data_IF_942358213349
#
_entry.id   IF_942358213349
#
_cell.length_a   1.000
_cell.length_b   1.000
_cell.length_c   1.000
_cell.angle_alpha   90.00
_cell.angle_beta   90.00
_cell.angle_gamma   90.00
#
_symmetry.space_group_name_H-M   'P 1'
#
loop_
_entity.id
_entity.type
_entity.pdbx_description
1 polymer ?
#
# COMPACT_ATOMS: atom_id res chain seq x y z
N UNK A 1 11.60 -3.76 38.74
CA UNK A 1 12.18 -3.68 37.22
C UNK A 1 11.28 -3.05 36.72
N UNK A 2 11.26 -1.60 36.57
CA UNK A 2 10.32 -0.79 35.45
C UNK A 2 11.43 -0.89 34.22
N UNK A 3 10.50 -1.74 33.13
CA UNK A 3 10.64 -1.54 32.13
C UNK A 3 10.24 -0.09 31.51
N UNK A 4 11.58 0.56 31.49
CA UNK A 4 11.58 1.72 30.59
C UNK A 4 11.31 0.93 29.09
N UNK A 5 10.17 1.77 28.72
CA UNK A 5 9.67 1.83 27.59
C UNK A 5 10.03 2.75 27.02
N UNK A 6 11.53 1.77 26.39
CA UNK A 6 12.44 2.70 25.17
C UNK A 6 11.00 3.79 23.89
N UNK A 7 11.45 4.73 23.59
CA UNK A 7 11.05 5.38 22.96
C UNK A 7 11.50 4.92 21.75
N UNK A 8 11.62 3.65 21.25
CA UNK A 8 11.91 3.19 20.23
C UNK A 8 11.39 4.23 18.64
N UNK A 9 12.26 5.26 18.27
CA UNK A 9 11.36 5.70 17.51
C UNK A 9 10.55 4.80 16.37
N UNK A 10 9.41 5.12 16.04
CA UNK A 10 8.56 4.09 14.94
C UNK A 10 9.78 3.72 13.85
N UNK A 11 10.06 2.60 13.16
CA UNK A 11 11.02 2.16 12.23
C UNK A 11 9.92 2.16 11.16
N UNK A 12 10.24 3.28 10.37
CA UNK A 12 9.73 3.93 9.08
C UNK A 12 9.54 2.81 8.40
N UNK A 13 8.39 2.74 7.73
CA UNK A 13 7.70 1.94 6.85
C UNK A 13 8.81 1.16 5.33
N UNK A 14 9.32 0.23 4.90
CA UNK A 14 9.84 -0.19 3.76
C UNK A 14 8.90 -0.08 2.60
N UNK A 15 9.69 0.85 1.59
CA UNK A 15 9.36 0.93 0.35
C UNK A 15 8.86 -0.37 -0.42
N UNK A 16 7.53 0.00 -0.78
CA UNK A 16 6.34 -0.84 -1.84
C UNK A 16 6.69 -0.74 -2.82
N UNK A 17 6.89 -1.54 -3.86
CA UNK A 17 6.95 -0.93 -5.23
C UNK A 17 5.59 -1.50 -5.90
N UNK A 18 4.73 -2.78 -5.53
CA UNK A 18 3.30 -3.13 -6.04
C UNK A 18 3.81 -4.51 -6.61
N UNK A 19 5.05 -5.37 -6.23
CA UNK A 19 5.02 -6.56 -6.46
C UNK A 19 3.93 -7.57 -5.87
N UNK A 20 3.42 -8.39 -6.89
CA UNK A 20 2.23 -8.91 -6.28
C UNK A 20 2.49 -10.23 -5.85
N UNK A 21 3.13 -10.13 -4.24
CA UNK A 21 3.65 -10.95 -3.57
C UNK A 21 2.80 -10.62 -2.25
N UNK A 22 1.94 -11.91 -1.44
CA UNK A 22 0.92 -11.18 -0.41
C UNK A 22 1.58 -11.05 0.59
N UNK A 23 3.03 -11.82 1.06
CA UNK A 23 3.73 -11.86 2.36
C UNK A 23 4.32 -10.08 2.49
N UNK A 24 4.90 -9.68 1.06
CA UNK A 24 5.39 -8.38 1.12
C UNK A 24 4.63 -7.30 1.33
N UNK A 25 3.26 -7.52 1.12
CA UNK A 25 2.18 -6.75 1.44
C UNK A 25 1.74 -6.49 2.58
N UNK A 26 1.59 -7.67 3.27
CA UNK A 26 1.02 -7.96 4.32
C UNK A 26 2.33 -7.37 5.97
N UNK A 27 3.72 -7.44 5.52
CA UNK A 27 4.55 -6.91 6.11
C UNK A 27 4.26 -5.39 5.65
N UNK A 28 4.23 -5.07 4.62
CA UNK A 28 3.97 -3.66 4.36
C UNK A 28 2.77 -2.75 5.54
N UNK A 29 1.60 -3.66 5.33
CA UNK A 29 0.40 -2.62 6.08
C UNK A 29 0.70 -3.06 7.56
N UNK A 30 1.53 -3.77 7.89
CA UNK A 30 1.86 -4.30 9.13
C UNK A 30 2.48 -2.82 9.87
N UNK A 31 3.57 -2.79 9.24
CA UNK A 31 4.47 -1.63 9.00
C UNK A 31 4.28 -0.29 9.30
N UNK A 32 2.62 -0.24 8.20
CA UNK A 32 2.15 1.26 8.29
C UNK A 32 1.40 1.32 9.71
N UNK A 33 0.43 -0.11 9.60
CA UNK A 33 -0.38 0.56 11.41
C UNK A 33 0.68 0.57 12.74
N UNK A 34 1.85 -0.37 12.57
CA UNK A 34 2.86 0.22 13.27
C UNK A 34 3.03 1.80 13.75
N UNK A 35 3.98 2.17 12.92
CA UNK A 35 4.18 3.29 12.46
C UNK A 35 3.17 4.46 12.73
N UNK A 36 1.75 4.20 12.43
CA UNK A 36 0.91 4.74 12.73
C UNK A 36 0.30 5.44 14.01
N UNK A 37 0.18 3.95 14.65
CA UNK A 37 -0.19 4.18 16.28
C UNK A 37 1.11 4.40 16.75
N UNK A 38 2.56 4.01 16.39
CA UNK A 38 3.54 4.66 17.52
C UNK A 38 3.69 5.78 17.35
N UNK A 39 3.27 6.87 16.62
CA UNK A 39 3.34 8.05 15.68
C UNK A 39 2.12 8.70 16.53
N UNK A 40 1.51 7.99 16.85
CA UNK A 40 0.09 8.61 16.90
C UNK A 40 -0.55 9.49 15.70
N UNK A 41 -0.30 9.07 14.78
CA UNK A 41 -0.97 10.06 13.09
C UNK A 41 -2.50 9.20 12.76
N UNK A 42 -3.07 10.55 12.74
CA UNK A 42 -4.22 10.68 11.90
C UNK A 42 -4.64 9.78 10.91
N UNK A 43 -5.70 9.47 10.42
CA UNK A 43 -5.85 8.80 9.19
C UNK A 43 -4.94 9.29 7.82
N UNK A 44 -5.17 10.63 7.89
CA UNK A 44 -4.60 11.50 6.68
C UNK A 44 -3.31 11.75 6.19
N UNK A 45 -2.57 11.65 7.19
CA UNK A 45 -1.20 11.59 8.08
C UNK A 45 -0.49 10.75 7.73
N UNK A 46 -1.21 9.41 8.36
CA UNK A 46 -0.91 7.83 7.97
C UNK A 46 -0.86 7.20 6.28
N UNK A 47 -1.91 7.52 5.62
CA UNK A 47 -2.14 7.65 4.10
C UNK A 47 -1.10 8.49 3.54
N UNK A 48 -0.62 9.64 3.79
CA UNK A 48 0.56 10.48 3.57
C UNK A 48 1.91 9.59 3.50
N UNK A 49 1.82 9.51 4.26
CA UNK A 49 3.09 8.33 4.67
C UNK A 49 3.39 7.04 3.95
N UNK A 50 2.29 6.47 4.11
CA UNK A 50 1.98 5.16 3.16
C UNK A 50 2.39 5.72 1.55
N UNK A 51 1.95 6.45 1.47
CA UNK A 51 1.82 6.84 -0.48
C UNK A 51 3.11 7.47 -0.43
N UNK A 52 3.81 7.88 0.57
CA UNK A 52 5.78 8.36 0.30
C UNK A 52 6.08 7.24 0.35
N UNK A 53 6.02 5.97 0.99
CA UNK A 53 6.97 4.61 0.96
C UNK A 53 6.10 4.05 -0.53
N UNK A 54 5.08 3.94 -1.16
CA UNK A 54 4.58 3.51 -2.46
C UNK A 54 5.16 4.11 -3.42
N UNK A 55 5.90 3.20 -4.33
CA UNK A 55 6.79 3.61 -5.62
C UNK A 55 6.08 2.53 -6.90
N UNK A 56 6.65 2.72 -7.94
CA UNK A 56 6.11 1.27 -9.22
C UNK A 56 4.51 2.12 -8.96
N UNK A 57 3.74 0.91 -9.52
CA UNK A 57 2.74 0.50 -9.42
C UNK A 57 2.01 1.16 -7.89
N UNK A 58 2.13 0.92 -7.09
CA UNK A 58 1.67 1.39 -5.85
C UNK A 58 1.48 2.84 -5.85
N UNK A 59 2.45 3.47 -6.52
CA UNK A 59 2.21 4.99 -6.37
C UNK A 59 1.25 5.46 -7.34
N UNK A 60 1.45 4.73 -8.55
CA UNK A 60 0.33 4.96 -9.57
C UNK A 60 -1.37 5.30 -8.64
N UNK A 61 -1.44 4.35 -7.89
CA UNK A 61 -2.99 3.80 -7.29
C UNK A 61 -2.77 5.06 -6.68
N UNK A 62 -1.86 5.31 -5.43
CA UNK A 62 -2.16 6.57 -4.50
C UNK A 62 -2.02 8.09 -5.38
N UNK A 63 -1.37 8.30 -6.34
CA UNK A 63 -1.68 9.66 -7.07
C UNK A 63 -3.28 9.20 -7.64
N UNK A 64 -3.60 8.22 -8.44
CA UNK A 64 -4.68 8.70 -8.70
C UNK A 64 -6.08 8.78 -7.84
N UNK A 65 -6.04 7.68 -7.09
CA UNK A 65 -7.18 7.24 -5.71
C UNK A 65 -7.15 8.79 -4.96
N UNK A 66 -5.64 8.65 -4.13
CA UNK A 66 -5.19 9.83 -2.93
C UNK A 66 -5.11 11.02 -3.01
N UNK A 67 -4.23 11.35 -4.27
CA UNK A 67 -3.83 13.11 -4.70
C UNK A 67 -4.62 13.32 -5.33
N UNK A 68 -5.24 12.68 -6.59
CA UNK A 68 -6.22 13.32 -7.31
C UNK A 68 -7.73 12.87 -7.07
N UNK A 69 -8.61 11.82 -6.07
CA UNK A 69 -9.38 11.59 -6.23
C UNK A 69 -10.02 12.88 -4.48
N UNK A 70 -11.12 13.15 -4.69
CA UNK A 70 -12.40 13.76 -4.02
C UNK A 70 -12.40 13.23 -2.43
N UNK A 71 -12.00 11.73 -2.88
CA UNK A 71 -12.65 10.69 -1.46
C UNK A 71 -11.68 10.69 -0.42
N UNK A 72 -12.17 11.15 1.06
CA UNK A 72 -11.15 10.36 2.24
C UNK A 72 -10.99 9.12 2.64
N UNK A 73 -9.94 8.41 2.45
CA UNK A 73 -9.54 7.19 3.07
C UNK A 73 -9.55 7.32 4.17
N UNK A 74 -9.37 5.78 5.10
CA UNK A 74 -9.36 5.37 6.25
C UNK A 74 -8.15 4.64 6.07
N UNK A 75 -7.30 3.97 6.10
CA UNK A 75 -6.20 3.13 6.49
C UNK A 75 -6.51 1.73 5.86
N UNK A 76 -7.33 1.48 6.57
CA UNK A 76 -8.15 0.01 6.08
C UNK A 76 -8.82 0.27 4.23
N UNK A 77 -9.00 1.34 4.07
CA UNK A 77 -9.92 1.31 2.41
C UNK A 77 -8.32 1.24 1.50
N UNK A 78 -7.56 2.36 2.30
CA UNK A 78 -6.49 2.47 1.52
C UNK A 78 -6.00 1.15 0.89
N UNK A 79 -5.47 0.75 2.16
CA UNK A 79 -4.72 -0.82 2.07
C UNK A 79 -5.82 -2.11 0.91
N UNK A 80 -7.36 -1.55 1.40
CA UNK A 80 -7.73 -2.85 0.21
C UNK A 80 -7.36 -2.07 -1.19
N UNK A 81 -7.40 -0.81 -1.35
CA UNK A 81 -8.13 -0.49 -2.11
C UNK A 81 -6.68 -0.90 -3.21
N UNK A 82 -5.28 -0.80 -2.64
CA UNK A 82 -4.06 -0.90 -3.18
C UNK A 82 -3.95 -2.47 -3.63
N UNK A 83 -4.49 -3.39 -2.79
CA UNK A 83 -3.96 -5.45 -2.75
C UNK A 83 -4.95 -4.88 -3.82
N UNK A 84 -6.44 -4.36 -4.01
CA UNK A 84 -7.03 -4.68 -5.14
C UNK A 84 -6.84 -4.32 -6.31
N UNK A 85 -5.63 -2.93 -6.44
CA UNK A 85 -5.28 -2.18 -7.91
C UNK A 85 -4.16 -3.31 -8.03
N UNK A 86 -3.49 -3.95 -6.91
CA UNK A 86 -2.32 -4.73 -7.69
C UNK A 86 -2.41 -6.19 -7.74
N UNK A 87 -2.88 -6.64 -7.32
CA UNK A 87 -3.91 -8.26 -7.21
C UNK A 87 -5.36 -8.29 -8.10
N UNK A 88 -5.45 -7.93 -8.87
CA UNK A 88 -6.65 -7.31 -9.50
C UNK A 88 -7.37 -8.73 -9.93
N UNK A 89 -8.80 -9.23 -9.43
CA UNK A 89 -9.06 -10.04 -9.63
C UNK A 89 -9.27 -10.49 -11.36
N UNK A 90 -8.95 -9.80 -11.95
CA UNK A 90 -9.00 -9.61 -13.35
C UNK A 90 -7.10 -9.85 -13.84
N UNK A 91 -6.89 -9.72 -13.12
CA UNK A 91 -5.31 -10.30 -13.39
C UNK A 91 -5.18 -11.25 -15.01
N UNK A 92 -5.60 -11.98 -14.35
CA UNK A 92 -5.73 -13.51 -14.98
C UNK A 92 -6.42 -13.25 -16.69
N UNK A 93 -7.48 -12.73 -16.69
CA UNK A 93 -8.61 -12.30 -17.87
C UNK A 93 -7.83 -10.92 -18.73
N UNK A 94 -6.88 -10.37 -17.79
CA UNK A 94 -6.00 -9.41 -18.52
C UNK A 94 -4.82 -10.02 -19.20
N UNK A 95 -3.79 -10.93 -18.29
CA UNK A 95 -3.27 -11.54 -19.18
C UNK A 95 -3.45 -12.43 -20.09
N UNK A 96 -4.59 -13.21 -20.59
CA UNK A 96 -5.20 -13.97 -21.33
C UNK A 96 -5.51 -13.07 -22.79
N UNK A 97 -6.39 -12.25 -22.29
CA UNK A 97 -6.66 -11.39 -23.76
C UNK A 97 -5.30 -10.58 -24.16
N UNK A 98 -3.76 -10.24 -23.46
CA UNK A 98 -2.82 -9.71 -23.59
C UNK A 98 -2.32 -11.06 -24.84
N UNK A 99 -2.05 -12.14 -24.10
CA UNK A 99 -1.78 -13.35 -24.64
C UNK A 99 -2.27 -13.48 -26.12
N UNK A 100 -3.46 -13.66 -26.16
CA UNK A 100 -4.68 -13.68 -27.28
C UNK A 100 -4.45 -12.45 -28.03
N UNK A 101 -4.55 -11.48 -27.90
CA UNK A 101 -3.42 -10.33 -28.84
C UNK A 101 -2.85 -10.26 -29.64
N UNK A 102 -1.65 -10.98 -29.05
CA UNK A 102 -0.12 -11.53 -29.42
C UNK A 102 0.24 -12.70 -30.22
N UNK A 103 -0.99 -13.47 -29.94
CA UNK A 103 -1.03 -14.79 -31.13
C UNK A 103 -1.68 -14.48 -32.50
N UNK A 104 -1.74 -13.30 -32.53
CA UNK A 104 -2.55 -13.12 -34.18
C UNK A 104 -1.79 -12.06 -34.86
N UNK A 105 -0.15 -11.84 -34.50
CA UNK A 105 0.22 -11.73 -35.60
C UNK A 105 1.53 -12.19 -35.94
#
# INVERSE_FOLDING_TARGET
MKFQQAFLKPVLPNIYKGEADAESFEKFSDQIYDYAKSAHLDSKQTIKIAGSRCTGDTYKFYETEVRRGKKSFTLDEFLKGMFDYIFPANFRTAQRTLFESQTQR
#
